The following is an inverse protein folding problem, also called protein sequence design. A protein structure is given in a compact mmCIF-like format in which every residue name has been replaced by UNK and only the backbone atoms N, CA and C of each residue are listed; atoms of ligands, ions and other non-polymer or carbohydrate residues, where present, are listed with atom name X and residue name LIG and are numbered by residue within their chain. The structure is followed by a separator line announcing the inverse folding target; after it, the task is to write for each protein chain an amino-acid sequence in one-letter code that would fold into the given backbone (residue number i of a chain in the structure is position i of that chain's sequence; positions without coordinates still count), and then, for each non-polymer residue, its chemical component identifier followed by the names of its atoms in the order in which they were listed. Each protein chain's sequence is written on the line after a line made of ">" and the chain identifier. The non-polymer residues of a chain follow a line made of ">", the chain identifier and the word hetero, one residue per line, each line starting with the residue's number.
data_IF_130666789768
#
_entry.id   IF_130666789768
#
_cell.length_a   1.000
_cell.length_b   1.000
_cell.length_c   1.000
_cell.angle_alpha   90.00
_cell.angle_beta   90.00
_cell.angle_gamma   90.00
#
_symmetry.space_group_name_H-M   'P 1'
#
loop_
_entity.id
_entity.type
_entity.pdbx_description
1 polymer ?
#
# COMPACT_ATOMS: atom_id res chain seq x y z
N UNK A 1 -9.81 -9.07 6.08
CA UNK A 1 -9.93 -9.72 7.47
C UNK A 1 -10.25 -8.66 8.09
N UNK A 2 -11.04 -8.24 8.91
CA UNK A 2 -11.57 -7.40 9.41
C UNK A 2 -10.68 -7.14 10.63
N UNK A 3 -10.16 -6.06 11.77
CA UNK A 3 -9.65 -5.97 13.14
C UNK A 3 -10.42 -4.93 14.02
N UNK A 4 -11.18 -4.15 13.11
CA UNK A 4 -11.76 -2.90 13.92
C UNK A 4 -12.85 -3.46 14.75
N UNK A 5 -13.00 -3.36 15.87
CA UNK A 5 -14.57 -3.96 16.33
C UNK A 5 -15.34 -2.89 16.72
N UNK A 6 -15.20 -1.39 16.55
CA UNK A 6 -16.25 -0.65 16.99
C UNK A 6 -15.29 0.65 16.73
N UNK A 7 -16.76 1.50 15.82
CA UNK A 7 -16.18 3.01 16.25
C UNK A 7 -17.15 3.94 17.29
N UNK A 8 -16.03 4.26 17.65
CA UNK A 8 -16.34 4.99 18.68
C UNK A 8 -16.59 6.77 18.31
N UNK A 9 -18.15 7.54 18.10
CA UNK A 9 -18.33 9.10 17.58
C UNK A 9 -18.62 9.92 18.51
N UNK A 10 -17.27 10.68 19.49
CA UNK A 10 -17.18 11.60 20.61
C UNK A 10 -17.18 13.08 20.18
N UNK A 11 -18.21 13.84 19.34
CA UNK A 11 -18.56 15.63 19.57
C UNK A 11 -18.06 15.90 20.38
N UNK A 12 -17.31 17.35 20.13
CA UNK A 12 -16.91 18.55 21.38
C UNK A 12 -17.80 18.42 22.48
N UNK A 13 -19.39 18.88 21.88
CA UNK A 13 -20.49 18.60 22.38
C UNK A 13 -21.72 17.53 22.68
N UNK A 14 -22.18 17.04 23.39
CA UNK A 14 -22.99 15.72 23.35
C UNK A 14 -22.09 14.56 23.57
N UNK A 15 -22.90 13.38 23.74
CA UNK A 15 -22.55 11.98 24.35
C UNK A 15 -21.64 11.36 23.01
N UNK A 16 -20.46 10.66 23.85
CA UNK A 16 -20.45 9.70 22.72
C UNK A 16 -21.12 8.38 22.28
N UNK A 17 -21.07 8.20 21.08
CA UNK A 17 -22.21 6.85 20.49
C UNK A 17 -21.17 5.87 20.32
N UNK A 18 -21.47 4.58 20.73
CA UNK A 18 -20.53 3.33 20.00
C UNK A 18 -21.29 2.67 19.03
N UNK A 19 -20.69 2.63 18.20
CA UNK A 19 -21.15 1.36 17.29
C UNK A 19 -20.58 -0.09 17.03
N UNK A 20 -21.16 -1.12 17.22
CA UNK A 20 -19.91 -2.26 17.04
C UNK A 20 -20.38 -2.68 15.75
N UNK A 21 -18.92 -3.59 15.07
CA UNK A 21 -19.10 -3.98 13.51
C UNK A 21 -18.78 -5.18 13.96
N UNK A 22 -19.59 -6.26 13.16
CA UNK A 22 -19.72 -7.71 13.09
C UNK A 22 -18.25 -8.24 12.54
N UNK A 23 -18.32 -9.50 12.30
CA UNK A 23 -17.40 -10.20 11.79
C UNK A 23 -15.88 -9.47 12.18
N UNK A 24 -15.77 -8.80 12.99
CA UNK A 24 -14.02 -8.19 13.24
C UNK A 24 -13.72 -9.67 14.54
N UNK A 25 -11.84 -10.01 13.92
CA UNK A 25 -11.29 -10.81 14.66
C UNK A 25 -10.65 -10.14 15.77
N UNK A 26 -10.02 -8.76 15.80
CA UNK A 26 -9.26 -8.06 16.78
C UNK A 26 -9.81 -8.18 18.41
N UNK A 27 -8.62 -7.39 18.72
CA UNK A 27 -8.99 -7.36 20.43
C UNK A 27 -10.32 -6.37 20.74
N UNK A 28 -10.80 -6.84 21.68
CA UNK A 28 -12.32 -6.58 22.60
C UNK A 28 -12.11 -4.56 21.92
N UNK A 29 -10.93 -4.65 22.52
CA UNK A 29 -10.49 -2.63 22.48
C UNK A 29 -10.69 -2.12 21.01
N UNK A 30 -10.02 -2.89 20.18
CA UNK A 30 -9.49 -2.16 19.07
C UNK A 30 -10.99 -1.19 18.52
N UNK A 31 -10.69 -0.16 18.56
CA UNK A 31 -11.72 0.89 18.45
C UNK A 31 -11.45 2.52 17.81
N UNK A 32 -11.75 2.26 16.74
CA UNK A 32 -11.69 3.86 15.96
C UNK A 32 -12.46 5.36 16.46
N UNK A 33 -11.42 5.92 17.09
CA UNK A 33 -12.28 6.94 17.84
C UNK A 33 -12.53 8.48 16.48
N UNK A 34 -13.73 8.39 16.15
CA UNK A 34 -14.24 10.31 15.56
C UNK A 34 -14.23 11.27 16.30
N UNK A 35 -13.97 12.21 16.17
CA UNK A 35 -14.01 13.87 17.07
C UNK A 35 -13.70 14.84 16.24
N UNK A 36 -14.81 15.59 16.15
CA UNK A 36 -14.49 17.53 15.89
C UNK A 36 -14.02 17.92 16.92
N UNK A 37 -13.19 17.77 18.06
CA UNK A 37 -12.20 18.34 18.53
C UNK A 37 -11.07 18.33 18.75
N UNK A 38 -10.09 19.38 18.54
CA UNK A 38 -8.91 18.76 18.40
C UNK A 38 -8.03 18.80 19.39
N UNK A 39 -8.73 19.19 21.24
CA UNK A 39 -7.69 19.06 22.02
C UNK A 39 -8.30 17.53 22.84
N UNK A 40 -9.20 16.91 22.32
CA UNK A 40 -10.13 15.66 22.91
C UNK A 40 -9.16 14.50 21.37
N UNK A 41 -8.91 15.09 20.29
CA UNK A 41 -8.58 14.62 19.64
C UNK A 41 -7.02 14.31 20.36
N UNK A 42 -6.18 15.23 20.68
CA UNK A 42 -4.57 14.60 21.17
C UNK A 42 -4.97 13.79 22.36
N UNK A 43 -6.04 14.49 23.19
CA UNK A 43 -5.98 13.44 24.62
C UNK A 43 -5.62 12.00 24.35
N UNK A 44 -7.21 11.70 23.30
CA UNK A 44 -7.13 10.14 22.87
C UNK A 44 -5.66 10.24 22.16
N UNK A 45 -4.62 10.61 21.35
CA UNK A 45 -3.50 9.90 20.93
C UNK A 45 -2.65 9.57 21.93
N UNK A 46 -2.67 10.13 23.35
CA UNK A 46 -1.75 10.76 24.22
C UNK A 46 -2.20 9.03 24.97
N UNK A 47 -3.60 8.98 24.56
CA UNK A 47 -3.68 7.64 25.09
C UNK A 47 -3.63 6.33 24.25
N UNK A 48 -2.84 6.41 23.16
CA UNK A 48 -2.62 5.59 22.29
C UNK A 48 -3.68 5.19 21.43
N UNK A 49 -4.96 5.69 21.22
CA UNK A 49 -6.37 5.60 20.41
C UNK A 49 -6.40 5.97 18.98
N UNK A 50 -6.24 5.07 18.33
CA UNK A 50 -6.23 5.43 16.67
C UNK A 50 -7.73 6.29 16.48
N UNK A 51 -7.38 7.97 16.08
CA UNK A 51 -8.41 9.02 16.07
C UNK A 51 -8.58 9.23 14.54
N UNK A 52 -9.42 9.70 13.80
CA UNK A 52 -10.32 10.12 12.90
C UNK A 52 -11.09 11.65 13.19
N UNK A 53 -10.21 12.32 12.33
CA UNK A 53 -10.72 13.68 12.71
C UNK A 53 -12.43 14.08 12.31
N UNK A 54 -13.41 14.83 12.60
CA UNK A 54 -14.60 15.10 11.98
C UNK A 54 -14.56 16.49 11.68
N UNK A 55 -14.48 16.89 10.05
CA UNK A 55 -14.42 17.92 10.02
C UNK A 55 -15.58 18.65 9.32
N UNK A 56 -16.07 19.96 9.90
CA UNK A 56 -17.29 21.14 9.39
C UNK A 56 -16.88 22.61 9.81
N UNK A 57 -17.79 22.74 9.24
CA UNK A 57 -17.89 24.34 9.00
C UNK A 57 -17.68 25.07 10.36
N UNK A 58 -17.86 24.70 11.45
CA UNK A 58 -17.93 25.00 12.94
C UNK A 58 -16.52 24.63 13.88
N UNK A 59 -15.42 24.12 13.35
CA UNK A 59 -14.28 23.95 13.70
C UNK A 59 -13.14 24.13 12.99
N UNK A 60 -13.26 24.62 12.05
CA UNK A 60 -12.51 25.48 11.00
C UNK A 60 -11.20 26.49 11.56
N UNK A 61 -11.48 26.92 12.81
CA UNK A 61 -10.70 27.70 13.16
C UNK A 61 -9.46 27.00 14.26
N UNK A 62 -10.08 25.52 14.88
CA UNK A 62 -8.89 24.67 15.24
C UNK A 62 -7.64 24.27 14.85
N UNK A 63 -6.52 23.90 15.05
CA UNK A 63 -5.62 23.11 14.99
C UNK A 63 -5.64 22.27 14.64
N UNK A 64 -5.53 21.24 13.73
CA UNK A 64 -5.42 19.74 13.48
C UNK A 64 -4.85 19.51 12.55
N UNK A 65 -3.02 19.72 12.64
CA UNK A 65 -2.51 19.55 12.11
C UNK A 65 -1.42 18.10 12.72
N UNK A 66 -1.79 17.86 13.78
CA UNK A 66 -1.44 16.52 14.46
C UNK A 66 -2.03 15.55 14.51
N UNK A 67 -3.15 15.27 13.39
CA UNK A 67 -4.12 14.34 12.91
C UNK A 67 -3.76 14.03 11.37
N UNK A 68 -3.66 12.68 11.55
CA UNK A 68 -3.32 12.18 9.98
C UNK A 68 -4.48 12.27 9.12
N UNK A 69 -5.33 11.59 9.55
CA UNK A 69 -7.12 11.48 8.77
C UNK A 69 -7.73 12.24 9.38
N UNK A 70 -8.85 12.65 8.44
CA UNK A 70 -9.85 13.44 8.62
C UNK A 70 -10.91 13.54 7.55
N UNK A 71 -12.08 13.33 7.98
CA UNK A 71 -13.38 13.43 6.78
C UNK A 71 -14.06 14.23 6.96
N UNK A 72 -15.48 14.65 6.11
CA UNK A 72 -16.01 15.76 6.33
C UNK A 72 -17.47 14.96 6.67
N UNK A 73 -17.73 13.89 6.25
CA UNK A 73 -18.93 13.26 6.99
C UNK A 73 -18.63 11.84 7.19
N UNK A 74 -18.78 11.43 8.40
CA UNK A 74 -18.72 10.00 9.16
C UNK A 74 -19.65 8.88 8.48
N UNK A 75 -20.28 9.58 8.10
CA UNK A 75 -21.88 8.56 7.87
C UNK A 75 -21.43 7.77 6.61
N UNK A 76 -20.84 8.52 5.97
CA UNK A 76 -20.67 8.31 4.58
C UNK A 76 -19.27 7.19 4.27
N UNK A 77 -18.55 7.01 5.45
CA UNK A 77 -17.40 6.10 5.24
C UNK A 77 -17.63 4.42 5.38
N UNK A 78 -16.90 4.25 4.16
CA UNK A 78 -17.27 2.85 4.37
C UNK A 78 -16.43 1.83 5.16
N UNK A 79 -16.86 0.46 5.38
CA UNK A 79 -15.88 0.14 6.46
C UNK A 79 -14.54 -0.39 6.14
N UNK A 80 -14.12 -0.44 4.56
CA UNK A 80 -12.97 -0.66 4.60
C UNK A 80 -11.75 0.55 4.76
N UNK A 81 -12.47 1.60 4.29
CA UNK A 81 -11.98 2.80 4.70
C UNK A 81 -11.37 3.05 6.70
N UNK A 82 -12.57 2.92 7.33
CA UNK A 82 -12.52 2.79 8.86
C UNK A 82 -11.59 1.92 9.01
N UNK A 83 -11.71 0.72 8.36
CA UNK A 83 -10.74 -0.47 9.39
C UNK A 83 -9.20 -0.17 8.39
N UNK A 84 -9.06 0.83 7.64
CA UNK A 84 -7.88 1.19 6.66
C UNK A 84 -6.87 1.94 7.70
N UNK A 85 -7.62 2.99 8.13
CA UNK A 85 -7.47 4.26 9.44
C UNK A 85 -6.87 3.27 10.85
N UNK A 86 -7.59 2.55 10.99
CA UNK A 86 -6.99 1.90 12.29
C UNK A 86 -6.03 0.92 11.92
N UNK A 87 -5.93 0.26 11.06
CA UNK A 87 -4.70 -0.63 10.96
C UNK A 87 -3.81 0.10 10.62
N UNK A 88 -3.62 1.47 9.76
CA UNK A 88 -2.15 2.11 9.58
C UNK A 88 -2.06 2.71 10.83
N UNK A 89 -2.58 3.14 11.57
CA UNK A 89 -2.27 3.80 12.76
C UNK A 89 -2.09 2.75 13.95
N UNK A 90 -2.61 1.05 13.84
CA UNK A 90 -1.94 0.21 14.45
C UNK A 90 -1.01 -0.20 13.52
N UNK A 91 0.06 -0.09 13.31
CA UNK A 91 0.51 -0.71 12.48
C UNK A 91 0.68 -1.92 11.70
N UNK A 92 -0.59 -2.38 11.73
CA UNK A 92 -1.32 -3.49 10.83
C UNK A 92 -1.14 -3.07 8.95
N UNK A 93 -0.81 -3.83 8.20
CA UNK A 93 -0.47 -2.91 6.65
C UNK A 93 -1.89 -3.51 6.33
N UNK A 94 -2.63 -3.43 5.23
CA UNK A 94 -3.86 -3.62 4.77
C UNK A 94 -3.02 -5.06 3.99
N UNK A 95 -3.35 -5.95 3.15
CA UNK A 95 -3.90 -6.92 2.60
C UNK A 95 -4.54 -6.31 1.11
N UNK A 96 -3.81 -6.03 -0.01
CA UNK A 96 -4.41 -5.67 -1.16
C UNK A 96 -5.00 -6.50 -2.07
N UNK A 97 -4.58 -7.29 -2.45
CA UNK A 97 -5.31 -9.04 -3.17
C UNK A 97 -4.31 -9.79 -2.45
N UNK A 98 -4.93 -11.10 -3.54
CA UNK A 98 -4.00 -12.34 -3.05
C UNK A 98 -4.57 -12.83 -4.97
N UNK A 99 -2.95 -13.67 -5.08
CA UNK A 99 -3.40 -14.61 -6.20
C UNK A 99 -2.73 -15.93 -5.69
N UNK A 100 -3.22 -16.91 -6.96
CA UNK A 100 -2.95 -18.30 -6.37
C UNK A 100 -1.57 -18.61 -5.21
N UNK A 101 -0.76 -17.40 -5.64
CA UNK A 101 0.94 -18.05 -5.48
C UNK A 101 1.35 -17.06 -4.25
N UNK A 102 0.59 -15.40 -4.50
CA UNK A 102 0.65 -14.88 -3.74
C UNK A 102 0.01 -13.97 -2.84
N UNK A 103 0.83 -13.05 -1.64
CA UNK A 103 -0.04 -12.41 -1.20
C UNK A 103 0.54 -10.96 -1.02
N UNK A 104 -0.17 -9.74 -1.58
CA UNK A 104 0.34 -8.56 -1.70
C UNK A 104 -0.14 -7.69 -0.42
N UNK A 105 0.59 -6.98 0.16
CA UNK A 105 0.01 -6.17 1.39
C UNK A 105 0.66 -4.85 1.23
N UNK A 106 0.85 -4.12 2.20
CA UNK A 106 1.04 -2.81 2.55
C UNK A 106 2.44 -2.97 2.85
N UNK A 107 3.36 -2.52 2.63
CA UNK A 107 4.64 -2.29 3.06
C UNK A 107 5.12 -1.87 4.50
N UNK A 108 5.56 -3.21 5.48
CA UNK A 108 6.02 -2.60 7.00
C UNK A 108 7.31 -2.53 6.94
N UNK A 109 7.76 -1.74 8.01
CA UNK A 109 8.88 -1.57 8.22
C UNK A 109 10.05 -2.77 8.30
N UNK A 110 9.43 -3.58 8.71
CA UNK A 110 10.21 -4.90 9.13
C UNK A 110 10.44 -5.68 7.68
N UNK A 111 9.39 -5.23 6.52
CA UNK A 111 10.00 -5.80 5.20
C UNK A 111 11.35 -5.31 4.50
N UNK A 112 12.13 -4.02 5.33
CA UNK A 112 13.37 -3.55 4.75
C UNK A 112 14.23 -4.58 4.92
N UNK A 113 14.65 -5.36 5.66
CA UNK A 113 15.55 -6.50 5.91
C UNK A 113 15.61 -7.36 5.09
N UNK A 114 14.76 -7.69 4.13
CA UNK A 114 14.34 -8.64 3.11
C UNK A 114 14.35 -7.70 1.78
N UNK A 115 13.93 -6.26 1.70
CA UNK A 115 14.19 -5.36 0.60
C UNK A 115 16.38 -5.87 0.25
N UNK A 116 17.24 -4.94 1.50
CA UNK A 116 18.29 -5.48 1.37
C UNK A 116 18.72 -6.72 1.02
N UNK A 117 18.30 -7.70 1.62
CA UNK A 117 18.66 -9.16 0.54
C UNK A 117 18.37 -9.50 -0.88
N UNK A 118 17.44 -8.68 -0.73
CA UNK A 118 16.60 -8.78 -2.75
C UNK A 118 17.74 -7.77 -3.55
N UNK A 119 17.78 -6.91 -3.23
CA UNK A 119 18.97 -5.17 -3.89
C UNK A 119 19.86 -5.70 -3.71
N UNK A 120 20.92 -6.51 -2.65
CA UNK A 120 22.44 -6.94 -3.06
C UNK A 120 22.73 -8.10 -4.30
N UNK A 121 21.55 -8.54 -4.81
CA UNK A 121 21.40 -9.03 -6.53
C UNK A 121 22.20 -8.34 -7.76
N UNK A 122 23.03 -8.11 -8.20
CA UNK A 122 23.70 -7.06 -9.12
C UNK A 122 22.66 -6.96 -10.14
N UNK A 123 22.22 -7.50 -10.59
CA UNK A 123 21.06 -8.02 -11.66
C UNK A 123 19.41 -6.84 -11.48
N UNK A 124 19.42 -6.68 -10.09
CA UNK A 124 18.18 -6.20 -9.85
C UNK A 124 18.63 -4.11 -9.41
N UNK A 125 19.90 -3.79 -9.14
CA UNK A 125 20.48 -2.46 -9.93
C UNK A 125 20.42 -1.96 -10.48
N UNK A 126 20.60 -2.74 -11.67
CA UNK A 126 20.88 -2.56 -12.97
C UNK A 126 19.61 -1.20 -13.50
N UNK A 127 18.47 -1.65 -13.12
CA UNK A 127 17.00 -0.79 -13.71
C UNK A 127 16.65 -0.31 -12.63
N UNK A 128 16.73 0.16 -11.28
CA UNK A 128 15.85 0.32 -10.20
C UNK A 128 17.04 1.48 -9.50
N UNK A 129 16.40 1.96 -8.91
CA UNK A 129 16.72 2.95 -7.81
C UNK A 129 17.28 2.05 -6.69
N UNK A 130 18.62 2.25 -6.33
CA UNK A 130 19.19 1.58 -5.32
C UNK A 130 18.56 1.60 -3.48
N UNK A 131 18.20 1.05 -2.59
CA UNK A 131 18.42 1.72 -1.62
C UNK A 131 19.41 2.03 -0.78
N UNK A 132 18.65 2.71 -0.01
CA UNK A 132 19.85 3.61 1.03
C UNK A 132 21.07 3.15 1.51
N UNK A 133 22.34 3.05 0.80
CA UNK A 133 23.38 2.49 2.37
C UNK A 133 23.31 2.16 3.85
N UNK A 134 22.44 3.26 4.11
CA UNK A 134 21.69 2.71 5.27
C UNK A 134 20.81 2.70 5.87
N UNK A 135 20.20 1.51 6.48
CA UNK A 135 19.35 0.56 6.83
C UNK A 135 18.56 1.68 7.39
N UNK A 136 19.15 2.53 8.63
CA UNK A 136 17.81 3.12 9.54
C UNK A 136 17.14 4.19 8.71
N UNK A 137 17.87 5.30 7.51
CA UNK A 137 17.39 5.98 6.62
C UNK A 137 16.52 4.90 5.54
N UNK A 138 16.54 3.78 5.29
CA UNK A 138 15.47 3.12 4.73
C UNK A 138 14.50 2.87 5.22
N UNK A 139 14.56 2.69 6.34
CA UNK A 139 13.78 2.49 7.81
C UNK A 139 13.27 3.58 7.70
N UNK A 140 13.20 4.76 8.06
CA UNK A 140 12.95 6.31 7.97
C UNK A 140 11.84 6.56 6.48
N UNK A 141 12.57 6.08 5.45
CA UNK A 141 11.80 6.16 4.30
C UNK A 141 10.67 5.03 3.92
N UNK A 142 10.63 3.54 4.10
CA UNK A 142 9.59 3.20 4.50
C UNK A 142 8.79 3.63 5.47
N UNK A 143 8.53 4.11 6.70
CA UNK A 143 8.01 4.45 7.74
C UNK A 143 7.16 5.90 6.98
N UNK A 144 7.67 6.92 6.60
CA UNK A 144 7.67 8.17 5.19
C UNK A 144 6.55 7.63 4.15
N UNK A 145 6.45 6.70 3.83
CA UNK A 145 6.06 5.99 2.57
C UNK A 145 4.25 5.59 2.80
N UNK A 146 4.77 4.76 4.23
CA UNK A 146 3.27 4.55 4.58
C UNK A 146 2.49 5.77 5.13
N UNK A 147 3.32 6.88 5.94
CA UNK A 147 2.89 7.54 5.99
C UNK A 147 1.85 8.98 5.51
N UNK A 148 2.60 8.79 4.23
CA UNK A 148 2.39 10.10 3.16
C UNK A 148 1.86 9.71 2.45
N UNK A 149 1.84 8.31 1.69
CA UNK A 149 2.19 8.05 -0.06
C UNK A 149 0.83 6.87 0.20
N UNK A 150 0.52 5.84 1.10
CA UNK A 150 -0.68 5.24 1.22
C UNK A 150 -1.47 6.31 1.93
N UNK A 151 -1.55 6.79 3.08
CA UNK A 151 -2.48 8.10 3.54
C UNK A 151 -3.08 8.77 2.45
N UNK A 152 -2.56 9.23 1.85
CA UNK A 152 -2.98 10.26 0.74
C UNK A 152 -3.42 9.47 -0.60
N UNK A 153 -2.82 8.31 -1.12
CA UNK A 153 -3.43 8.40 -2.40
C UNK A 153 -4.54 6.62 -2.00
N UNK A 154 -4.08 6.22 -0.83
CA UNK A 154 -4.78 4.90 -0.91
C UNK A 154 -4.13 3.74 -1.69
N UNK A 155 -2.94 3.74 -2.34
CA UNK A 155 -2.33 2.64 -2.99
C UNK A 155 -0.71 3.37 -2.69
N UNK A 156 -0.06 2.16 -3.59
CA UNK A 156 1.28 2.82 -4.10
C UNK A 156 2.08 1.07 -4.24
N UNK A 157 3.55 1.22 -4.27
CA UNK A 157 4.25 0.23 -4.18
C UNK A 157 4.05 -0.67 -2.89
N UNK A 158 3.95 -1.79 -3.16
CA UNK A 158 3.35 -3.07 -1.52
C UNK A 158 4.66 -3.90 -2.19
N UNK A 159 4.46 -4.71 -0.90
CA UNK A 159 5.08 -5.95 -0.85
C UNK A 159 4.32 -7.00 -1.16
N UNK A 160 5.34 -8.02 -2.05
CA UNK A 160 4.73 -8.99 -2.57
C UNK A 160 5.36 -10.57 -1.74
N UNK A 161 4.35 -11.51 -1.17
CA UNK A 161 4.83 -12.53 -0.39
C UNK A 161 4.30 -13.73 -1.12
N UNK A 162 5.18 -14.72 -0.69
CA UNK A 162 4.83 -16.01 -1.63
C UNK A 162 4.24 -16.70 -0.70
N UNK A 163 2.98 -17.23 -1.41
CA UNK A 163 2.58 -18.50 -0.15
C UNK A 163 3.71 -19.52 -0.56
N UNK A 164 3.61 -20.57 1.15
CA UNK A 164 4.07 -21.26 1.34
C UNK A 164 3.36 -22.54 0.48
N UNK A 165 3.16 -23.58 -0.50
CA UNK A 165 2.88 -24.53 -1.24
C UNK A 165 2.99 -25.52 -0.31
N UNK A 166 3.41 -26.28 0.88
CA UNK A 166 4.62 -27.37 1.21
C UNK A 166 4.50 -27.55 2.82
N UNK A 167 3.78 -27.26 3.62
CA UNK A 167 4.02 -27.96 4.93
C UNK A 167 3.57 -29.30 5.22
N UNK A 168 4.72 -30.17 5.14
CA UNK A 168 5.32 -31.36 5.18
C UNK A 168 5.88 -31.86 5.87
N UNK A 169 7.06 -30.72 5.85
CA UNK A 169 7.60 -30.90 6.99
C UNK A 169 8.86 -29.51 7.77
N UNK A 170 7.76 -29.11 8.27
CA UNK A 170 7.67 -27.86 9.33
C UNK A 170 7.63 -28.02 10.65
N UNK A 171 7.97 -28.54 11.40
CA UNK A 171 7.41 -28.94 13.04
C UNK A 171 8.21 -27.45 13.71
N UNK A 172 8.91 -26.62 13.36
CA UNK A 172 9.33 -25.53 14.15
C UNK A 172 9.38 -24.14 13.48
N UNK A 173 8.74 -23.72 12.55
CA UNK A 173 9.00 -22.25 11.91
C UNK A 173 7.30 -22.11 11.63
N UNK A 174 7.32 -20.86 12.30
CA UNK A 174 6.06 -20.08 11.77
C UNK A 174 5.66 -20.14 10.48
N UNK A 175 4.41 -20.28 9.98
CA UNK A 175 4.21 -20.09 8.60
C UNK A 175 4.32 -18.80 7.80
N UNK A 176 5.55 -18.06 8.32
CA UNK A 176 5.58 -16.77 7.50
C UNK A 176 5.95 -16.80 6.21
N UNK A 177 4.91 -16.04 5.61
CA UNK A 177 4.93 -16.04 3.90
C UNK A 177 6.44 -15.16 3.42
N UNK A 178 7.15 -15.90 2.73
CA UNK A 178 8.56 -15.77 2.25
C UNK A 178 8.52 -14.35 1.46
N UNK A 179 8.82 -13.13 1.50
CA UNK A 179 8.96 -11.86 0.60
C UNK A 179 9.79 -11.79 0.18
N UNK A 180 9.48 -11.92 -1.60
CA UNK A 180 9.48 -12.38 -2.58
C UNK A 180 9.92 -11.45 -3.49
N UNK A 181 9.52 -9.82 -3.45
CA UNK A 181 9.41 -8.50 -4.13
C UNK A 181 8.86 -7.63 -3.53
N UNK A 182 8.30 -6.52 -4.65
CA UNK A 182 7.68 -5.22 -4.52
C UNK A 182 6.88 -5.35 -5.96
N UNK A 183 5.96 -4.87 -5.69
CA UNK A 183 4.97 -4.16 -7.11
C UNK A 183 4.02 -3.89 -6.72
N UNK A 184 3.36 -2.28 -7.44
CA UNK A 184 2.59 -1.93 -7.32
C UNK A 184 2.23 -0.50 -8.11
N UNK A 185 1.38 0.32 -7.90
CA UNK A 185 0.96 1.51 -8.77
C UNK A 185 1.94 2.94 -8.07
N UNK A 186 2.00 3.69 -8.76
CA UNK A 186 2.29 5.20 -8.33
C UNK A 186 2.69 5.93 -9.67
N UNK A 187 2.25 7.29 -9.27
CA UNK A 187 2.07 8.48 -9.82
C UNK A 187 3.77 8.68 -10.52
N UNK A 188 4.33 8.80 -11.30
CA UNK A 188 5.46 9.42 -11.62
C UNK A 188 4.93 10.69 -12.19
N UNK A 189 6.24 11.76 -11.89
CA UNK A 189 6.25 13.18 -11.79
C UNK A 189 5.96 13.76 -13.54
N UNK A 190 5.26 14.43 -13.43
CA UNK A 190 5.17 15.01 -14.95
C UNK A 190 4.14 14.06 -15.85
N UNK A 191 3.25 13.01 -15.37
CA UNK A 191 2.27 12.16 -16.04
C UNK A 191 1.18 12.09 -15.10
N UNK A 192 -0.26 11.77 -15.51
CA UNK A 192 -1.44 12.39 -15.72
C UNK A 192 -1.61 10.42 -14.98
N UNK A 193 -1.32 9.75 -15.82
CA UNK A 193 -2.15 8.47 -15.57
C UNK A 193 -0.83 7.28 -14.62
N UNK A 194 -1.11 6.41 -13.72
CA UNK A 194 -0.54 6.20 -13.02
C UNK A 194 0.29 5.05 -13.41
N UNK A 195 1.17 4.68 -12.98
CA UNK A 195 2.61 4.01 -13.63
C UNK A 195 2.20 2.49 -12.59
N UNK A 196 2.50 1.18 -13.42
CA UNK A 196 2.36 0.38 -12.61
C UNK A 196 4.28 0.06 -12.74
N UNK A 197 4.77 -0.52 -11.00
CA UNK A 197 6.05 -1.00 -11.26
C UNK A 197 6.60 -2.67 -10.17
N UNK A 198 7.61 -2.73 -10.86
CA UNK A 198 7.59 -4.09 -9.64
C UNK A 198 9.08 -4.71 -10.26
N UNK A 199 9.62 -5.22 -9.11
CA UNK A 199 10.51 -6.21 -8.96
C UNK A 199 10.85 -7.15 -8.03
N UNK A 200 11.01 -8.28 -8.58
CA UNK A 200 11.13 -9.97 -8.43
C UNK A 200 12.61 -10.61 -7.67
N UNK A 201 12.53 -11.19 -6.22
CA UNK A 201 13.99 -11.30 -5.95
C UNK A 201 14.41 -12.71 -7.40
N UNK A 202 15.56 -12.23 -7.71
CA UNK A 202 16.04 -13.27 -9.10
C UNK A 202 15.98 -14.66 -9.07
N UNK A 203 16.12 -15.27 -7.85
CA UNK A 203 15.82 -16.52 -7.45
C UNK A 203 14.32 -17.08 -7.61
N UNK A 204 13.29 -16.33 -7.61
CA UNK A 204 12.15 -16.63 -8.24
C UNK A 204 11.63 -15.44 -9.40
N UNK A 205 12.96 -15.14 -10.05
CA UNK A 205 12.51 -14.66 -11.69
C UNK A 205 12.13 -16.13 -12.23
N UNK A 206 11.97 -15.61 -13.83
CA UNK A 206 11.02 -17.05 -14.97
C UNK A 206 10.05 -17.78 -14.20
N UNK A 207 9.90 -17.59 -13.13
CA UNK A 207 8.34 -18.84 -12.67
C UNK A 207 7.04 -18.07 -13.18
N UNK A 208 6.95 -16.68 -13.36
CA UNK A 208 5.78 -15.92 -13.87
C UNK A 208 5.64 -15.51 -12.64
N UNK A 209 6.04 -14.75 -11.46
CA UNK A 209 5.41 -14.30 -10.21
C UNK A 209 4.95 -12.76 -10.66
N UNK A 210 5.85 -12.27 -10.97
CA UNK A 210 5.90 -10.92 -11.85
C UNK A 210 4.60 -10.63 -12.69
N UNK A 211 3.83 -11.37 -13.60
CA UNK A 211 3.11 -11.86 -14.86
C UNK A 211 2.07 -11.66 -14.14
N UNK A 212 1.74 -12.75 -12.49
CA UNK A 212 0.62 -13.37 -12.00
C UNK A 212 -0.14 -12.22 -11.40
N UNK A 213 1.33 -11.17 -10.47
CA UNK A 213 1.41 -10.26 -9.34
C UNK A 213 1.12 -9.05 -10.10
N UNK A 214 1.45 -8.37 -10.97
CA UNK A 214 1.18 -7.41 -11.92
C UNK A 214 -0.04 -7.19 -12.52
N UNK A 215 -0.64 -8.68 -12.98
CA UNK A 215 -2.28 -9.13 -13.83
C UNK A 215 -2.66 -8.74 -12.49
N UNK A 216 -2.95 -9.02 -11.25
CA UNK A 216 -3.82 -8.69 -10.39
C UNK A 216 -4.07 -7.44 -9.94
N UNK A 217 -2.38 -6.57 -9.62
CA UNK A 217 -2.55 -5.47 -9.27
C UNK A 217 -2.87 -4.30 -10.20
N UNK A 218 -2.96 -5.11 -11.47
CA UNK A 218 -3.74 -3.95 -13.02
C UNK A 218 -5.21 -3.75 -12.62
N UNK A 219 -5.47 -5.51 -12.63
CA UNK A 219 -6.99 -5.48 -12.23
C UNK A 219 -7.75 -4.56 -11.14
N UNK A 220 -6.92 -4.81 -9.89
CA UNK A 220 -6.80 -4.32 -8.95
C UNK A 220 -7.59 -2.66 -9.07
N UNK A 221 -6.36 -1.94 -9.78
CA UNK A 221 -6.36 -0.52 -10.49
C UNK A 221 -7.28 -0.01 -11.55
N UNK A 222 -8.11 -1.28 -12.01
CA UNK A 222 -9.48 -0.81 -12.73
C UNK A 222 -10.19 -0.69 -12.60
N UNK A 223 -10.65 -1.65 -11.39
CA UNK A 223 -11.87 -2.36 -10.79
C UNK A 223 -12.13 -1.40 -9.18
N UNK A 224 -11.12 -1.66 -8.11
CA UNK A 224 -11.00 -0.87 -7.21
C UNK A 224 -10.72 0.69 -7.01
N UNK A 225 -9.35 1.07 -8.04
CA UNK A 225 -8.98 2.19 -7.90
C UNK A 225 -9.66 2.98 -8.99
N UNK A 226 -10.16 2.44 -10.26
CA UNK A 226 -10.95 3.79 -11.16
C UNK A 226 -10.10 3.86 -12.21
N UNK A 227 -8.72 3.27 -12.41
CA UNK A 227 -8.40 3.96 -13.64
C UNK A 227 -8.51 3.32 -14.93
N UNK A 228 -8.92 4.17 -15.89
CA UNK A 228 -9.60 3.84 -16.88
C UNK A 228 -7.82 3.54 -17.64
N UNK A 229 -7.04 3.95 -17.37
CA UNK A 229 -5.04 3.47 -18.50
C UNK A 229 -4.23 3.55 -17.40
N UNK A 230 -3.30 2.71 -17.36
CA UNK A 230 -2.07 2.20 -16.07
C UNK A 230 -1.16 2.25 -17.09
N UNK A 231 -0.12 2.86 -16.87
CA UNK A 231 1.12 3.19 -17.70
C UNK A 231 2.48 1.95 -17.60
N UNK A 232 3.27 2.11 -18.08
CA UNK A 232 4.90 1.19 -17.54
C UNK A 232 6.15 1.74 -18.57
N UNK A 233 7.14 2.31 -17.99
CA UNK A 233 8.51 2.77 -18.06
C UNK A 233 9.31 1.74 -17.76
N UNK A 234 9.67 1.41 -19.32
CA UNK A 234 10.51 0.40 -19.63
C UNK A 234 11.85 0.62 -19.87
N UNK A 235 13.40 0.59 -19.31
CA UNK A 235 14.25 1.09 -20.14
C UNK A 235 14.23 -0.34 -21.28
N UNK A 236 14.80 0.00 -22.06
CA UNK A 236 14.82 -0.97 -23.78
C UNK A 236 15.64 -1.91 -23.18
N UNK A 237 16.72 -1.70 -22.87
CA UNK A 237 18.00 -2.70 -22.29
C UNK A 237 16.99 -3.53 -21.34
N UNK A 238 16.04 -3.54 -20.44
CA UNK A 238 15.04 -4.59 -19.66
C UNK A 238 14.20 -5.59 -20.20
N UNK A 239 14.61 -6.07 -21.16
CA UNK A 239 13.82 -7.29 -21.78
C UNK A 239 12.86 -8.12 -21.26
N UNK A 240 13.91 -8.40 -19.99
CA UNK A 240 12.73 -8.93 -18.85
C UNK A 240 11.53 -8.52 -18.67
N UNK A 241 10.95 -6.69 -18.49
CA UNK A 241 10.35 -6.46 -18.51
C UNK A 241 9.30 -5.78 -19.19
N UNK A 242 9.50 -5.64 -19.82
CA UNK A 242 9.08 -5.50 -21.49
C UNK A 242 8.69 -6.82 -21.39
N UNK A 243 8.85 -8.23 -21.77
CA UNK A 243 8.42 -9.59 -21.69
C UNK A 243 7.25 -9.55 -20.85
N UNK A 244 7.35 -8.85 -19.36
CA UNK A 244 5.98 -9.10 -18.52
C UNK A 244 4.88 -7.92 -19.08
N UNK A 245 4.77 -6.70 -19.35
CA UNK A 245 4.27 -5.50 -20.03
C UNK A 245 3.22 -6.72 -21.04
N UNK A 246 4.36 -7.30 -21.92
CA UNK A 246 3.51 -8.11 -23.42
C UNK A 246 2.39 -8.86 -22.85
N UNK A 247 2.99 -9.72 -22.11
CA UNK A 247 2.21 -10.92 -21.17
C UNK A 247 1.05 -10.18 -20.09
N UNK A 248 0.98 -9.30 -19.98
CA UNK A 248 0.00 -8.02 -19.48
C UNK A 248 -0.82 -7.61 -20.35
N UNK A 249 -0.53 -7.49 -21.98
CA UNK A 249 -1.51 -7.01 -22.82
C UNK A 249 -1.28 -5.52 -23.15
N UNK A 250 0.16 -4.80 -22.35
CA UNK A 250 0.75 -3.66 -22.49
C UNK A 250 0.75 -3.34 -24.14
N UNK A 251 0.65 -2.14 -24.69
CA UNK A 251 1.13 -1.51 -25.79
C UNK A 251 1.73 -0.27 -25.89
N UNK A 252 2.93 -0.64 -26.39
CA UNK A 252 3.79 0.72 -26.66
C UNK A 252 3.31 1.85 -27.01
N UNK A 253 3.11 3.20 -26.69
CA UNK A 253 2.45 3.81 -26.83
C UNK A 253 3.35 5.42 -27.23
N UNK A 254 4.92 5.07 -26.77
CA UNK A 254 5.68 5.85 -27.00
C UNK A 254 7.72 6.26 -26.26
N UNK A 255 7.79 6.87 -26.43
CA UNK A 255 9.44 6.88 -25.68
C UNK A 255 9.72 8.49 -25.02
N UNK A 256 10.29 8.26 -23.93
CA UNK A 256 10.93 9.41 -23.19
C UNK A 256 11.90 9.88 -23.07
N UNK A 257 12.71 10.26 -22.46
CA UNK A 257 14.35 10.29 -21.45
C UNK A 257 13.55 11.18 -20.08
N UNK A 258 14.20 10.50 -19.23
CA UNK A 258 13.67 11.03 -17.66
C UNK A 258 15.59 10.79 -17.07
N UNK A 259 15.79 11.99 -16.57
CA UNK A 259 17.12 12.30 -16.25
C UNK A 259 18.53 10.86 -16.99
N UNK A 260 18.44 12.03 -18.14
CA UNK A 260 19.13 11.63 -19.15
C UNK A 260 19.32 9.52 -19.42
N UNK A 261 17.99 8.95 -19.21
CA UNK A 261 17.41 7.91 -19.28
C UNK A 261 16.35 7.79 -20.16
N UNK A 262 16.64 6.85 -21.22
CA UNK A 262 15.57 5.94 -21.81
C UNK A 262 14.75 5.14 -21.58
N UNK A 263 13.53 6.07 -21.55
CA UNK A 263 11.98 4.49 -21.38
C UNK A 263 11.36 4.95 -22.66
N UNK A 264 11.11 3.41 -22.92
CA UNK A 264 9.52 2.87 -23.47
C UNK A 264 8.78 2.98 -22.84
N UNK A 265 7.18 3.72 -23.01
CA UNK A 265 6.28 3.90 -22.62
C UNK A 265 5.30 2.63 -22.86
N UNK A 266 4.60 2.27 -22.54
CA UNK A 266 3.67 1.20 -22.52
C UNK A 266 2.26 1.66 -21.40
N UNK A 267 1.18 1.52 -22.35
CA UNK A 267 -0.26 1.32 -21.49
C UNK A 267 -0.41 0.50 -21.80
N UNK A 268 -2.01 0.36 -21.03
CA UNK A 268 -2.71 -0.60 -20.67
C UNK A 268 -4.12 -0.11 -20.38
N UNK A 269 -5.11 -0.16 -20.98
CA UNK A 269 -6.75 0.52 -21.39
C UNK A 269 -7.76 -0.60 -20.44
N UNK A 270 -8.58 0.13 -19.71
CA UNK A 270 -9.54 -0.70 -19.20
C UNK A 270 -10.55 -1.39 -20.04
N UNK A 271 -10.63 -2.83 -20.39
CA UNK A 271 -11.42 -3.54 -21.20
C UNK A 271 -13.12 -2.89 -20.75
N UNK A 272 -13.74 -2.89 -22.06
CA UNK A 272 -15.01 -2.04 -21.80
C UNK A 272 -15.90 -3.16 -21.35
#
# INVERSE_FOLDING_TARGET
>A
MYYLKKVVTCPAEGECRETVLQDAVGDEDAALWITDSSSRGRELLEEGKAVLIWLHEGNRSQDFSAFRYACDNPAELDRDYLEGVYRRFRGIPWDILETDRCLVRETTVADVEEFYRIYKEPSITDFMEPLYDDPQKERTYARDYIDKVYSFYGFGIWTVLAKTQNTQDMSDKEDVPEVIGRAGICYREGYEDPEIGFLIAVDKQGQGYASEVCRAIMQYGHEELGFERILAFVRPANQASLKVCEKLGMSRIGQTQLQEVDYVILSHEKSS
#
